data_IF_781398813023
#
_entry.id   IF_781398813023
#
_cell.length_a   1.000
_cell.length_b   1.000
_cell.length_c   1.000
_cell.angle_alpha   90.00
_cell.angle_beta   90.00
_cell.angle_gamma   90.00
#
_symmetry.space_group_name_H-M   'P 1'
#
loop_
_entity.id
_entity.type
_entity.pdbx_description
1 polymer ?
#
# COMPACT_ATOMS: atom_id res chain seq x y z
N UNK A 1 -38.45 55.60 -14.37
CA UNK A 1 -39.10 54.38 -13.63
C UNK A 1 -38.76 53.25 -14.92
N UNK A 2 -38.22 52.23 -14.58
CA UNK A 2 -37.99 51.77 -12.83
C UNK A 2 -36.27 50.92 -13.43
N UNK A 3 -35.36 51.40 -12.50
CA UNK A 3 -33.97 50.36 -12.34
C UNK A 3 -33.54 49.91 -13.17
N UNK A 4 -32.42 50.07 -13.60
CA UNK A 4 -30.81 48.80 -14.14
C UNK A 4 -30.62 47.66 -12.52
N UNK A 5 -30.37 46.43 -12.84
CA UNK A 5 -30.18 45.72 -11.85
C UNK A 5 -28.57 46.09 -11.65
N UNK A 6 -28.31 45.37 -10.58
CA UNK A 6 -26.58 45.50 -10.04
C UNK A 6 -26.03 44.97 -10.16
N UNK A 7 -24.23 44.84 -11.44
CA UNK A 7 -23.34 43.90 -11.56
C UNK A 7 -22.43 44.25 -10.35
N UNK A 8 -22.89 44.53 -9.47
CA UNK A 8 -22.12 44.77 -8.24
C UNK A 8 -21.80 43.89 -6.67
N UNK A 9 -21.76 42.82 -6.85
CA UNK A 9 -21.63 41.80 -5.85
C UNK A 9 -20.42 40.90 -5.84
N UNK A 10 -18.99 41.11 -6.46
CA UNK A 10 -18.10 40.68 -5.66
C UNK A 10 -16.71 41.36 -6.01
N UNK A 11 -16.82 42.50 -5.59
CA UNK A 11 -15.90 43.22 -5.25
C UNK A 11 -14.89 43.39 -3.19
N UNK A 12 -14.03 42.99 -3.04
CA UNK A 12 -13.78 43.45 -1.78
C UNK A 12 -13.88 44.94 -0.93
N UNK A 13 -14.20 45.18 -0.05
CA UNK A 13 -13.89 46.86 0.72
C UNK A 13 -13.03 47.47 0.29
N UNK A 14 -11.93 47.29 -0.46
CA UNK A 14 -10.77 48.28 -1.34
C UNK A 14 -11.96 48.62 -2.97
N UNK A 15 -12.66 47.97 -2.99
CA UNK A 15 -12.98 47.68 -4.62
C UNK A 15 -12.14 47.11 -5.28
N UNK A 16 -11.38 45.99 -5.25
CA UNK A 16 -10.34 44.78 -6.29
C UNK A 16 -11.58 43.47 -6.34
N UNK A 17 -11.51 43.11 -7.32
CA UNK A 17 -11.98 42.01 -7.87
C UNK A 17 -11.69 40.58 -6.72
N UNK A 18 -12.39 39.74 -6.77
CA UNK A 18 -11.62 38.61 -5.90
C UNK A 18 -11.50 37.66 -6.47
N UNK A 19 -10.77 36.70 -6.15
CA UNK A 19 -10.50 35.12 -7.04
C UNK A 19 -11.23 34.10 -6.47
N UNK A 20 -11.63 33.09 -6.91
CA UNK A 20 -12.56 32.30 -7.13
C UNK A 20 -12.22 31.26 -5.79
N UNK A 21 -10.87 31.21 -5.66
CA UNK A 21 -10.23 30.41 -4.19
C UNK A 21 -10.52 31.07 -2.84
N UNK A 22 -10.46 31.77 -2.68
CA UNK A 22 -10.77 32.34 -1.63
C UNK A 22 -12.24 32.23 -0.71
N UNK A 23 -12.99 31.11 -1.37
CA UNK A 23 -14.79 30.81 -1.21
C UNK A 23 -14.93 29.78 0.02
N UNK A 24 -14.13 30.36 1.16
CA UNK A 24 -14.31 29.31 2.42
C UNK A 24 -15.84 28.95 2.75
N UNK A 25 -15.55 27.67 3.82
CA UNK A 25 -16.34 27.19 4.42
C UNK A 25 -18.17 26.71 4.01
N UNK A 26 -19.03 28.13 3.43
CA UNK A 26 -20.34 28.29 3.35
C UNK A 26 -20.47 27.27 2.06
N UNK A 27 -19.83 26.70 1.32
CA UNK A 27 -18.93 26.26 0.00
C UNK A 27 -19.65 24.69 0.47
N UNK A 28 -18.81 23.92 1.41
CA UNK A 28 -19.00 22.72 1.65
C UNK A 28 -19.73 22.14 2.27
N UNK A 29 -20.60 22.64 2.79
CA UNK A 29 -22.32 22.70 3.73
C UNK A 29 -23.07 22.66 2.44
N UNK A 30 -23.11 22.95 1.12
CA UNK A 30 -24.59 23.11 0.44
C UNK A 30 -23.98 21.99 -0.35
N UNK A 31 -22.20 21.22 -0.42
CA UNK A 31 -22.08 20.14 -1.70
C UNK A 31 -22.72 18.93 -0.36
N UNK A 32 -22.55 19.05 0.71
CA UNK A 32 -22.43 17.53 1.69
C UNK A 32 -24.24 17.47 1.96
N UNK A 33 -25.14 18.52 1.50
CA UNK A 33 -26.54 18.48 1.41
C UNK A 33 -27.07 17.22 0.67
N UNK A 34 -26.53 18.06 -0.98
CA UNK A 34 -27.08 17.71 -2.48
C UNK A 34 -26.36 16.04 -2.15
N UNK A 35 -25.64 15.09 -1.57
CA UNK A 35 -25.30 13.74 -1.83
C UNK A 35 -26.11 12.95 -0.39
N UNK A 36 -26.86 13.86 0.09
CA UNK A 36 -27.51 13.33 0.96
C UNK A 36 -29.22 13.15 0.64
N UNK A 37 -29.22 13.30 -0.46
CA UNK A 37 -30.97 13.19 -1.09
C UNK A 37 -29.91 11.96 -2.35
N UNK A 38 -28.87 11.70 -2.84
CA UNK A 38 -28.73 11.03 -3.87
C UNK A 38 -29.11 9.68 -3.75
N UNK A 39 -28.35 9.36 -2.15
CA UNK A 39 -28.59 7.91 -2.37
C UNK A 39 -30.12 7.44 -1.80
N UNK A 40 -31.49 7.90 -1.90
CA UNK A 40 -32.71 7.64 -1.13
C UNK A 40 -33.91 6.91 -2.14
N UNK A 41 -32.74 6.19 -3.31
CA UNK A 41 -33.88 6.42 -4.56
C UNK A 41 -33.31 4.62 -5.11
N UNK A 42 -32.75 3.61 -4.48
CA UNK A 42 -32.63 2.61 -5.36
C UNK A 42 -32.87 1.43 -4.49
N UNK A 43 -33.40 1.83 -3.33
CA UNK A 43 -34.17 0.64 -1.99
C UNK A 43 -35.32 -0.10 -2.83
N UNK A 44 -35.15 -1.48 -3.50
CA UNK A 44 -35.85 -2.10 -4.05
C UNK A 44 -35.84 -3.60 -4.49
N UNK A 45 -36.05 -4.30 -3.05
CA UNK A 45 -36.91 -5.66 -3.56
C UNK A 45 -35.91 -6.91 -4.78
N UNK A 46 -35.63 -7.85 -4.08
CA UNK A 46 -36.05 -9.30 -3.88
C UNK A 46 -34.90 -10.34 -3.67
N UNK A 47 -34.90 -11.45 -3.35
CA UNK A 47 -35.80 -12.34 -2.71
C UNK A 47 -35.52 -13.53 -2.02
N UNK A 48 -35.62 -14.39 -0.76
CA UNK A 48 -35.05 -15.24 -0.09
C UNK A 48 -35.73 -16.82 -0.93
N UNK A 49 -34.62 -18.15 -0.60
CA UNK A 49 -34.96 -19.27 -0.50
C UNK A 49 -34.14 -20.31 0.56
N UNK A 50 -34.88 -21.21 0.82
CA UNK A 50 -33.67 -22.12 1.62
C UNK A 50 -33.39 -23.19 0.42
N UNK A 51 -32.00 -24.27 1.35
CA UNK A 51 -32.14 -25.32 1.59
C UNK A 51 -31.10 -26.52 0.92
N UNK A 52 -30.79 -27.19 2.39
CA UNK A 52 -29.70 -28.30 1.57
C UNK A 52 -29.75 -29.87 1.57
N UNK A 53 -29.49 -30.46 0.82
CA UNK A 53 -29.14 -31.95 0.96
C UNK A 53 -28.16 -32.29 0.33
N UNK A 54 -27.50 -33.26 1.43
CA UNK A 54 -26.58 -33.91 0.64
C UNK A 54 -27.00 -35.44 0.56
N UNK A 55 -26.50 -36.60 -0.58
CA UNK A 55 -26.45 -37.53 -0.70
C UNK A 55 -25.19 -38.45 -1.68
N UNK A 56 -25.08 -39.71 -0.86
CA UNK A 56 -23.40 -40.69 -1.56
C UNK A 56 -24.24 -41.57 -1.73
N UNK A 57 -23.89 -42.53 -3.22
CA UNK A 57 -23.04 -43.88 -2.64
C UNK A 57 -21.97 -44.05 -3.49
N UNK A 58 -21.56 -45.48 -3.24
CA UNK A 58 -21.97 -46.28 -2.73
C UNK A 58 -21.01 -47.69 -2.81
N UNK A 59 -20.08 -48.10 -1.92
CA UNK A 59 -19.27 -49.21 -1.80
C UNK A 59 -18.39 -49.21 -2.87
N UNK A 60 -17.09 -50.52 -2.89
CA UNK A 60 -16.55 -51.19 -4.40
C UNK A 60 -15.01 -51.49 -4.00
N UNK A 61 -14.90 -52.57 -2.84
CA UNK A 61 -13.88 -52.62 -2.08
C UNK A 61 -12.57 -53.57 -3.16
N UNK A 62 -11.27 -53.49 -2.87
CA UNK A 62 -9.93 -54.09 -3.39
C UNK A 62 -8.89 -53.89 -2.50
N UNK A 63 -8.82 -55.60 -2.28
CA UNK A 63 -7.73 -55.27 -1.35
C UNK A 63 -6.34 -55.89 -1.58
N UNK A 64 -5.17 -55.73 -0.81
CA UNK A 64 -3.96 -56.23 -1.36
C UNK A 64 -2.56 -55.43 -0.89
N UNK A 65 -2.03 -56.45 0.32
CA UNK A 65 -0.70 -56.27 0.71
C UNK A 65 0.43 -55.87 0.25
N UNK A 66 1.64 -55.20 0.27
CA UNK A 66 1.98 -55.24 1.67
C UNK A 66 3.51 -54.38 1.94
N UNK A 67 4.13 -54.24 3.54
CA UNK A 67 5.73 -53.91 2.99
C UNK A 67 6.66 -54.84 2.37
N UNK A 68 7.82 -54.03 2.76
CA UNK A 68 8.44 -53.17 4.01
C UNK A 68 10.08 -52.38 3.34
N UNK A 69 10.03 -51.16 4.09
CA UNK A 69 11.92 -51.11 4.13
C UNK A 69 12.90 -51.34 3.64
N UNK A 70 13.98 -50.49 4.00
CA UNK A 70 15.56 -50.62 3.64
C UNK A 70 15.75 -49.58 2.35
N UNK A 71 17.40 -48.64 2.24
CA UNK A 71 18.04 -48.96 3.53
C UNK A 71 18.90 -47.47 2.91
N UNK A 72 19.50 -47.30 4.41
CA UNK A 72 20.69 -46.06 4.52
C UNK A 72 21.57 -46.27 3.60
N UNK A 73 22.18 -44.25 3.08
CA UNK A 73 23.49 -43.97 3.29
C UNK A 73 24.28 -44.43 1.50
N UNK A 74 25.56 -43.51 1.79
CA UNK A 74 26.77 -42.78 2.95
C UNK A 74 27.39 -41.50 1.94
N UNK A 75 28.30 -41.00 2.84
CA UNK A 75 28.28 -39.69 2.68
C UNK A 75 30.07 -39.71 1.90
N UNK A 76 30.94 -38.03 1.55
CA UNK A 76 32.18 -38.09 1.65
C UNK A 76 32.74 -38.61 0.86
N UNK A 77 34.31 -37.75 0.59
CA UNK A 77 35.15 -36.57 0.41
C UNK A 77 35.14 -35.89 0.12
N UNK A 78 35.31 -34.40 0.15
CA UNK A 78 36.43 -33.41 0.54
C UNK A 78 37.49 -32.99 0.10
N UNK A 79 37.62 -31.56 -0.22
CA UNK A 79 38.58 -30.53 0.10
C UNK A 79 38.80 -29.28 0.72
N UNK A 80 39.79 -29.70 1.56
CA UNK A 80 40.39 -28.39 2.10
C UNK A 80 41.07 -27.15 1.08
N UNK A 81 40.74 -25.51 1.03
CA UNK A 81 41.98 -24.76 0.74
C UNK A 81 41.69 -23.96 2.19
N UNK A 82 42.87 -23.72 2.92
CA UNK A 82 42.68 -22.85 4.12
C UNK A 82 43.04 -20.78 3.63
N UNK A 83 43.24 -20.95 5.35
CA UNK A 83 43.37 -19.42 5.24
C UNK A 83 44.86 -18.11 4.30
N UNK A 84 44.35 -17.22 4.20
CA UNK A 84 44.71 -16.33 3.67
C UNK A 84 44.73 -14.54 3.75
N UNK A 85 44.82 -14.29 4.93
CA UNK A 85 44.58 -13.57 5.89
C UNK A 85 46.04 -11.98 5.15
N UNK A 86 45.51 -11.08 4.28
CA UNK A 86 46.27 -9.95 4.02
C UNK A 86 45.24 -8.89 4.01
N UNK A 87 46.12 -7.55 4.92
CA UNK A 87 45.33 -6.41 5.47
C UNK A 87 45.60 -5.73 4.14
N UNK A 88 44.87 -5.90 3.46
CA UNK A 88 44.45 -4.40 2.44
C UNK A 88 44.61 -3.24 3.35
N UNK A 89 44.45 -2.41 2.76
CA UNK A 89 44.98 -0.93 3.63
C UNK A 89 43.71 -0.27 2.99
N UNK A 90 41.99 -0.14 3.42
CA UNK A 90 41.34 0.76 2.79
C UNK A 90 41.71 1.93 2.77
N UNK A 91 41.83 2.25 1.69
CA UNK A 91 42.27 3.99 0.93
C UNK A 91 40.38 4.69 0.97
N UNK A 92 40.13 5.05 2.14
CA UNK A 92 39.26 6.20 2.24
C UNK A 92 38.85 6.68 1.13
N UNK A 93 38.44 5.81 -0.15
CA UNK A 93 37.42 6.85 -1.30
C UNK A 93 36.54 7.79 -0.98
N UNK A 94 36.69 9.33 -0.94
CA UNK A 94 35.89 10.44 -0.48
C UNK A 94 34.23 9.86 -0.99
N UNK A 95 33.52 9.96 0.21
CA UNK A 95 31.81 9.79 -0.23
C UNK A 95 31.96 10.77 -1.73
N UNK A 96 30.45 9.76 -2.20
CA UNK A 96 30.02 10.80 -3.25
C UNK A 96 29.32 11.65 -2.41
N UNK A 97 29.22 12.77 -3.15
CA UNK A 97 28.74 13.98 -3.05
C UNK A 97 27.20 13.62 -2.37
N UNK A 98 26.64 14.15 -1.35
CA UNK A 98 25.31 13.73 -0.97
C UNK A 98 24.30 13.73 -2.58
N UNK A 99 23.88 12.64 -2.89
CA UNK A 99 22.74 12.52 -3.69
C UNK A 99 21.94 13.58 -3.76
N UNK A 100 21.26 14.37 -4.39
CA UNK A 100 20.32 15.62 -4.54
C UNK A 100 18.79 14.44 -4.78
N UNK A 101 18.23 14.34 -3.25
CA UNK A 101 17.20 13.40 -3.17
C UNK A 101 15.80 14.61 -3.13
N UNK A 102 15.46 14.04 -4.61
CA UNK A 102 13.83 15.34 -4.29
C UNK A 102 12.89 14.39 -3.43
N UNK A 103 12.17 15.66 -2.39
CA UNK A 103 11.41 14.71 -1.54
C UNK A 103 10.07 14.71 -2.42
N UNK A 104 9.71 13.82 -1.18
CA UNK A 104 8.60 12.92 -2.35
C UNK A 104 7.02 13.63 -1.88
N UNK A 105 6.30 14.10 -2.76
CA UNK A 105 4.92 14.79 -2.90
C UNK A 105 4.01 14.15 -0.89
N UNK A 106 3.77 14.94 -0.12
CA UNK A 106 2.94 14.58 0.82
C UNK A 106 1.33 14.06 0.07
N UNK A 107 1.19 13.40 0.44
CA UNK A 107 -0.75 12.86 -0.06
C UNK A 107 -1.13 12.49 1.36
N UNK A 108 -2.64 12.68 0.96
CA UNK A 108 -3.89 12.20 2.09
C UNK A 108 -3.43 10.49 2.59
N UNK A 109 -3.37 10.61 3.66
CA UNK A 109 -3.82 8.90 4.02
C UNK A 109 -4.97 8.18 3.48
N UNK A 110 -5.64 8.95 2.47
CA UNK A 110 -6.97 8.64 2.86
C UNK A 110 -7.83 7.86 3.73
N UNK A 111 -9.00 7.12 3.37
CA UNK A 111 -10.23 6.45 4.19
C UNK A 111 -9.63 5.13 5.15
N UNK A 112 -8.22 4.96 4.94
CA UNK A 112 -8.21 3.59 5.51
C UNK A 112 -6.76 3.19 5.95
N UNK A 113 -5.89 4.47 6.99
CA UNK A 113 -4.66 4.12 7.41
C UNK A 113 -5.00 2.80 8.81
N UNK A 114 -4.30 3.24 9.41
CA UNK A 114 -4.31 2.25 10.84
C UNK A 114 -3.61 2.61 11.87
N UNK A 115 -3.89 4.12 12.43
CA UNK A 115 -3.63 5.21 12.70
C UNK A 115 -4.22 5.91 13.50
N UNK A 116 -5.65 5.80 13.68
CA UNK A 116 -6.64 5.92 14.76
C UNK A 116 -7.29 6.91 14.13
N UNK A 117 -6.72 7.84 12.99
CA UNK A 117 -7.28 9.02 12.69
C UNK A 117 -8.52 9.07 11.81
N UNK A 118 -8.53 7.76 11.32
CA UNK A 118 -9.95 7.35 10.84
C UNK A 118 -10.86 6.20 11.30
N UNK A 119 -10.57 5.92 13.12
CA UNK A 119 -11.51 5.66 13.90
C UNK A 119 -11.24 4.45 14.32
N UNK A 120 -9.98 3.48 13.49
CA UNK A 120 -9.43 2.10 13.83
C UNK A 120 -7.83 2.81 13.99
N UNK A 121 -7.16 2.01 14.97
CA UNK A 121 -5.86 1.86 15.76
C UNK A 121 -5.56 0.39 15.30
N UNK A 122 -4.65 0.44 14.35
CA UNK A 122 -3.85 -1.16 14.52
C UNK A 122 -1.75 -0.97 14.80
N UNK A 123 -1.91 0.55 14.77
CA UNK A 123 -0.44 0.60 15.41
C UNK A 123 0.14 0.14 16.92
N UNK A 124 -0.41 -0.18 17.64
CA UNK A 124 -0.81 -0.33 19.10
C UNK A 124 -0.91 -1.90 19.15
N UNK A 125 -1.13 -2.76 18.41
CA UNK A 125 -1.16 -3.90 18.22
C UNK A 125 0.08 -4.66 18.16
N UNK A 126 0.24 -5.54 18.79
CA UNK A 126 1.34 -6.83 19.52
C UNK A 126 1.18 -7.39 18.17
N UNK A 127 2.38 -7.28 17.35
CA UNK A 127 2.50 -8.07 15.87
C UNK A 127 2.79 -7.01 14.94
N UNK A 128 2.14 -5.82 14.83
CA UNK A 128 2.42 -4.82 13.74
C UNK A 128 4.03 -4.51 13.27
N UNK A 129 4.79 -4.62 13.99
CA UNK A 129 6.31 -4.69 13.78
C UNK A 129 6.43 -5.24 13.46
N UNK A 130 6.64 -5.40 11.71
CA UNK A 130 6.83 -6.75 10.80
C UNK A 130 7.01 -6.59 9.51
N UNK A 131 7.88 -7.55 9.21
CA UNK A 131 8.85 -7.14 7.28
C UNK A 131 7.36 -7.91 6.42
N UNK A 132 7.19 -9.00 6.35
CA UNK A 132 5.78 -9.65 5.96
C UNK A 132 4.78 -9.65 6.63
N UNK A 133 3.93 -8.68 5.37
CA UNK A 133 2.78 -8.55 6.04
C UNK A 133 1.33 -9.21 5.12
N UNK A 134 1.81 -10.26 4.70
CA UNK A 134 0.66 -11.31 3.76
C UNK A 134 -0.61 -12.06 4.63
N UNK A 135 0.15 -12.04 5.56
CA UNK A 135 -0.89 -12.78 6.92
C UNK A 135 -1.75 -11.96 8.22
N UNK A 136 -2.95 -11.80 8.61
CA UNK A 136 -3.24 -11.40 9.61
C UNK A 136 -2.47 -12.08 11.16
N UNK A 137 -2.37 -11.39 11.95
CA UNK A 137 -1.98 -11.29 13.49
C UNK A 137 -3.20 -11.49 14.71
N UNK A 138 -2.44 -11.73 15.21
CA UNK A 138 -3.50 -11.55 16.65
C UNK A 138 -4.34 -13.07 16.42
N UNK A 139 -5.36 -12.86 16.75
CA UNK A 139 -6.76 -13.82 16.65
C UNK A 139 -7.17 -14.41 14.93
N UNK A 140 -6.80 -13.62 13.73
CA UNK A 140 -6.79 -14.60 12.57
C UNK A 140 -5.27 -14.51 12.10
N UNK A 141 -4.98 -15.52 11.49
CA UNK A 141 -4.08 -16.09 10.64
C UNK A 141 -4.14 -16.39 9.01
N UNK A 142 -5.28 -16.07 8.39
CA UNK A 142 -5.60 -15.64 7.36
C UNK A 142 -4.64 -14.78 6.55
N UNK A 143 -4.48 -15.27 5.18
CA UNK A 143 -3.16 -15.08 4.63
C UNK A 143 -4.05 -14.08 3.06
N UNK A 144 -3.33 -13.12 2.59
CA UNK A 144 -4.23 -12.25 1.74
C UNK A 144 -3.88 -13.14 0.10
N UNK A 145 -4.26 -13.38 -0.92
CA UNK A 145 -3.57 -13.97 -1.90
C UNK A 145 -3.28 -13.18 -2.91
N UNK A 146 -2.37 -12.92 -3.61
CA UNK A 146 -2.18 -12.32 -4.87
C UNK A 146 -0.42 -12.57 -5.20
N UNK A 147 0.18 -11.78 -6.20
CA UNK A 147 1.34 -12.17 -6.99
C UNK A 147 2.11 -11.66 -5.68
N UNK A 148 2.99 -12.28 -5.51
CA UNK A 148 3.93 -11.79 -4.97
C UNK A 148 4.94 -10.39 -4.89
N UNK A 149 4.92 -9.52 -3.76
CA UNK A 149 5.74 -8.25 -3.93
C UNK A 149 6.51 -8.04 -2.84
N UNK A 150 8.12 -8.38 -3.16
CA UNK A 150 8.76 -7.24 -2.34
C UNK A 150 9.10 -6.14 -2.40
N UNK A 151 9.06 -5.01 -1.54
CA UNK A 151 8.75 -3.73 -1.75
C UNK A 151 10.07 -2.96 -0.19
N UNK A 152 11.14 -2.67 -1.29
CA UNK A 152 12.18 -1.98 -0.95
C UNK A 152 12.08 -0.14 -1.11
N UNK A 153 12.01 0.44 0.33
CA UNK A 153 12.43 1.97 -0.10
C UNK A 153 13.31 2.24 0.86
N UNK A 154 13.95 3.53 0.11
CA UNK A 154 15.29 3.97 0.74
C UNK A 154 15.15 5.57 1.51
N UNK A 155 14.99 5.43 2.39
CA UNK A 155 14.17 6.50 3.30
C UNK A 155 15.70 7.62 3.14
N UNK A 156 15.43 8.82 2.79
CA UNK A 156 16.40 10.13 3.22
C UNK A 156 16.23 11.48 3.58
N UNK A 157 17.02 11.81 4.57
CA UNK A 157 16.92 13.13 4.66
C UNK A 157 16.76 14.27 3.59
N UNK A 158 16.03 15.07 2.80
CA UNK A 158 16.29 16.05 1.77
C UNK A 158 17.55 17.07 2.18
N UNK A 159 17.60 17.73 3.36
CA UNK A 159 18.29 18.83 3.56
C UNK A 159 19.77 17.96 3.13
N UNK A 160 20.12 17.04 3.79
CA UNK A 160 21.51 16.53 4.12
C UNK A 160 21.76 15.20 2.90
N UNK A 161 20.48 14.77 2.23
CA UNK A 161 20.96 13.16 1.66
C UNK A 161 21.27 12.42 2.45
N UNK A 162 21.73 12.08 3.72
CA UNK A 162 21.52 11.31 4.32
C UNK A 162 20.65 10.28 4.82
N UNK A 163 20.66 8.90 4.61
CA UNK A 163 20.34 7.89 5.22
C UNK A 163 19.32 8.05 6.54
N UNK A 164 17.83 7.77 6.78
CA UNK A 164 16.94 8.24 7.63
C UNK A 164 17.23 7.16 8.67
N UNK A 165 18.07 6.64 8.86
CA UNK A 165 18.77 5.03 9.64
C UNK A 165 17.75 4.94 11.56
N UNK A 166 17.09 4.50 11.62
CA UNK A 166 16.00 4.83 12.79
C UNK A 166 15.03 4.89 13.07
N UNK A 167 14.63 5.81 11.66
CA UNK A 167 13.30 5.98 11.74
C UNK A 167 12.37 4.58 11.56
N UNK A 168 10.81 4.88 11.51
CA UNK A 168 10.30 3.77 11.41
C UNK A 168 8.77 4.04 9.81
N UNK A 169 8.65 2.99 9.50
CA UNK A 169 7.89 3.53 8.46
C UNK A 169 6.66 2.50 8.69
N UNK A 170 5.47 2.64 8.73
CA UNK A 170 4.12 2.67 8.58
C UNK A 170 3.94 1.84 6.78
N UNK A 171 3.14 1.31 6.72
CA UNK A 171 2.89 1.18 5.23
C UNK A 171 1.55 -0.28 5.10
N UNK A 172 0.65 0.22 4.49
CA UNK A 172 -0.54 -0.15 4.19
C UNK A 172 -1.08 -0.64 2.56
N UNK A 173 -1.87 -1.16 2.47
CA UNK A 173 -2.27 -1.39 0.88
C UNK A 173 -3.96 -2.29 0.81
N UNK A 174 -4.50 -2.11 -0.23
CA UNK A 174 -6.04 -2.98 -0.64
C UNK A 174 -4.82 -4.70 -0.57
N UNK A 175 -6.42 -5.54 -0.70
CA UNK A 175 -5.87 -7.11 -1.39
C UNK A 175 -6.05 -6.98 -2.49
N UNK A 176 -6.00 -8.27 -3.47
CA UNK A 176 -6.28 -8.60 -5.16
C UNK A 176 -7.34 -7.79 -5.02
N UNK A 177 -8.51 -7.81 -4.42
CA UNK A 177 -9.71 -7.92 -4.68
C UNK A 177 -10.18 -6.43 -4.59
N UNK A 178 -9.38 -5.48 -4.14
CA UNK A 178 -9.75 -4.25 -3.79
C UNK A 178 -9.73 -3.67 -2.13
N UNK A 179 -9.80 -4.65 -1.54
CA UNK A 179 -10.55 -3.88 0.08
C UNK A 179 -9.25 -4.04 1.04
N UNK A 180 -9.73 -2.71 1.29
CA UNK A 180 -9.01 -3.06 2.70
C UNK A 180 -9.12 -3.77 3.85
N UNK A 181 -8.00 -4.49 4.80
CA UNK A 181 -8.02 -4.90 5.64
C UNK A 181 -8.61 -3.92 7.03
N UNK A 182 -9.15 -4.32 7.59
CA UNK A 182 -9.86 -3.87 9.02
C UNK A 182 -11.41 -2.86 8.63
N UNK A 183 -11.61 -2.46 7.09
CA UNK A 183 -12.60 -1.57 6.53
C UNK A 183 -13.70 -2.42 5.61
N UNK A 184 -12.82 -3.02 4.49
CA UNK A 184 -14.08 -4.00 3.85
C UNK A 184 -14.73 -5.04 4.40
N UNK A 185 -16.17 -5.16 3.96
CA UNK A 185 -16.82 -5.23 4.29
C UNK A 185 -16.64 -6.92 4.96
N UNK A 186 -16.10 -7.54 4.16
CA UNK A 186 -15.42 -8.99 3.73
C UNK A 186 -14.36 -9.38 4.75
N UNK A 187 -13.29 -8.42 4.59
CA UNK A 187 -12.28 -8.54 5.58
C UNK A 187 -12.14 -7.39 7.05
N UNK A 188 -13.35 -6.76 7.29
CA UNK A 188 -12.74 -6.36 8.46
C UNK A 188 -12.60 -6.66 9.54
N UNK A 189 -12.33 -7.87 10.12
CA UNK A 189 -11.59 -8.99 10.86
C UNK A 189 -10.35 -9.29 11.02
N UNK A 190 -9.76 -8.56 9.33
CA UNK A 190 -8.51 -9.12 9.34
C UNK A 190 -7.40 -7.67 9.15
N UNK A 191 -6.13 -8.31 9.61
CA UNK A 191 -5.75 -6.81 9.75
C UNK A 191 -3.94 -6.98 8.44
N UNK A 192 -4.10 -7.81 7.63
CA UNK A 192 -2.78 -8.48 6.88
C UNK A 192 -2.65 -6.96 5.75
N UNK A 193 -1.66 -7.11 5.05
CA UNK A 193 -1.17 -5.87 4.22
C UNK A 193 -1.01 -4.88 5.10
N UNK A 194 -0.70 -4.60 6.15
CA UNK A 194 -0.30 -3.56 7.41
C UNK A 194 0.99 -4.18 8.10
N UNK A 195 1.97 -2.86 8.11
CA UNK A 195 2.65 -2.92 9.27
C UNK A 195 4.05 -2.17 9.14
N UNK A 196 4.43 -2.16 10.07
CA UNK A 196 5.50 -1.27 10.66
C UNK A 196 7.18 -1.85 10.56
N UNK A 197 8.07 -1.20 10.15
CA UNK A 197 9.12 -1.69 10.05
C UNK A 197 10.23 0.02 10.74
N UNK A 198 11.51 -0.62 10.90
CA UNK A 198 12.56 0.23 11.40
C UNK A 198 13.39 0.33 9.76
N UNK A 199 13.63 1.70 9.56
CA UNK A 199 14.60 1.64 8.13
C UNK A 199 16.35 1.44 9.06
N UNK A 200 16.99 0.56 8.18
CA UNK A 200 18.14 0.05 8.46
C UNK A 200 19.58 1.06 8.08
N UNK A 201 20.71 0.95 8.62
CA UNK A 201 21.83 1.61 8.29
C UNK A 201 21.98 2.32 7.14
N UNK A 202 22.05 1.76 6.14
CA UNK A 202 21.86 2.25 5.13
C UNK A 202 20.64 3.38 4.59
N UNK A 203 19.38 3.55 5.26
CA UNK A 203 18.19 3.91 5.03
C UNK A 203 16.68 3.23 4.42
N UNK A 204 17.29 2.01 3.94
CA UNK A 204 16.47 0.72 3.88
C UNK A 204 15.33 0.32 4.55
N UNK A 205 14.57 0.08 4.16
CA UNK A 205 13.57 -0.67 4.79
C UNK A 205 12.48 -1.66 3.48
N UNK A 206 12.31 -2.34 4.30
CA UNK A 206 11.87 -4.04 2.97
C UNK A 206 10.44 -4.38 3.64
N UNK A 207 9.69 -4.54 2.83
CA UNK A 207 7.90 -5.71 3.52
C UNK A 207 8.16 -6.59 2.18
N UNK A 208 7.60 -8.08 2.79
CA UNK A 208 6.79 -8.72 2.05
C UNK A 208 5.63 -8.70 2.04
N UNK A 209 5.08 -8.37 0.92
CA UNK A 209 3.64 -8.05 0.45
C UNK A 209 3.39 -9.24 -0.80
N UNK A 210 2.11 -9.23 -1.38
CA UNK A 210 1.26 -9.19 -2.36
C UNK A 210 1.38 -7.68 -3.23
N UNK A 211 0.77 -7.75 -4.79
CA UNK A 211 0.57 -6.88 -5.58
C UNK A 211 -0.47 -6.25 -5.05
N UNK A 212 -1.39 -4.80 -5.19
CA UNK A 212 -2.29 -4.38 -4.76
C UNK A 212 -3.40 -4.40 -5.92
N UNK A 213 -4.57 -4.19 -5.79
CA UNK A 213 -5.83 -4.16 -7.07
C UNK A 213 -5.59 -2.58 -7.65
N UNK A 214 -6.07 -2.54 -8.58
CA UNK A 214 -6.97 -1.08 -8.78
C UNK A 214 -8.17 -1.20 -8.52
N UNK A 215 -8.98 -0.34 -7.51
CA UNK A 215 -10.25 -0.26 -7.03
C UNK A 215 -11.00 1.13 -8.03
N UNK A 216 -11.90 1.31 -7.77
CA UNK A 216 -12.82 2.31 -8.42
C UNK A 216 -12.38 3.08 -8.72
N UNK A 217 -11.95 4.18 -9.05
CA UNK A 217 -11.28 5.20 -9.43
C UNK A 217 -10.21 6.27 -9.00
N UNK A 218 -9.20 4.66 -8.40
CA UNK A 218 -7.68 5.26 -8.40
C UNK A 218 -6.63 4.45 -9.15
N UNK A 219 -5.80 4.78 -9.08
CA UNK A 219 -4.34 4.11 -9.50
C UNK A 219 -4.10 3.46 -8.72
N UNK A 220 -3.65 2.26 -9.17
CA UNK A 220 -3.35 1.09 -7.73
C UNK A 220 -2.02 1.85 -7.47
N UNK A 221 -2.05 1.71 -6.22
CA UNK A 221 -0.72 2.11 -5.10
C UNK A 221 -0.60 1.38 -4.06
N UNK A 222 0.18 1.74 -3.36
CA UNK A 222 0.61 1.45 -1.56
C UNK A 222 0.53 2.93 -1.12
N UNK A 223 -0.16 2.85 -0.02
CA UNK A 223 0.56 4.10 0.97
C UNK A 223 1.66 3.69 2.03
N UNK A 224 1.73 5.07 2.41
CA UNK A 224 3.02 4.56 3.39
C UNK A 224 3.11 6.19 4.40
N UNK A 225 3.43 5.86 5.62
CA UNK A 225 3.97 7.07 6.98
C UNK A 225 5.10 7.07 7.28
N UNK A 226 6.08 8.46 7.48
CA UNK A 226 7.35 7.68 8.01
C UNK A 226 7.06 8.48 9.08
N UNK A 227 7.62 7.80 10.51
CA UNK A 227 8.30 8.39 11.95
C UNK A 227 9.37 8.83 12.22
N UNK A 228 9.35 9.04 12.89
CA UNK A 228 11.16 9.30 13.86
C UNK A 228 11.33 8.23 14.24
N UNK A 229 10.62 7.08 15.17
CA UNK A 229 11.31 6.00 15.24
C UNK A 229 10.16 4.90 15.59
N UNK A 230 10.14 3.51 15.76
CA UNK A 230 9.43 2.48 15.79
C UNK A 230 8.40 3.18 16.77
N UNK A 231 9.02 3.66 17.99
CA UNK A 231 8.20 3.64 19.56
C UNK A 231 6.99 4.91 19.18
N UNK A 232 7.38 6.51 18.40
CA UNK A 232 6.64 7.30 17.85
C UNK A 232 5.02 6.21 17.12
N UNK A 233 5.75 5.40 16.13
CA UNK A 233 4.89 4.94 15.00
C UNK A 233 3.70 3.75 16.14
N UNK A 234 4.26 3.25 16.81
CA UNK A 234 3.07 2.36 17.67
C UNK A 234 2.56 2.76 18.60
N UNK A 235 2.88 4.02 19.05
CA UNK A 235 2.03 4.94 20.01
C UNK A 235 0.90 5.92 19.25
N UNK A 236 0.74 5.45 17.83
CA UNK A 236 0.21 6.70 17.25
C UNK A 236 0.23 7.90 17.01
N UNK A 237 1.55 8.68 17.06
CA UNK A 237 2.47 9.65 17.71
C UNK A 237 2.63 10.39 16.08
N UNK A 238 3.51 11.48 16.67
CA UNK A 238 3.16 12.81 15.20
C UNK A 238 3.63 12.11 13.47
N UNK A 239 3.08 11.94 12.88
CA UNK A 239 3.18 11.82 11.31
C UNK A 239 5.24 12.60 11.05
N UNK A 240 5.79 11.80 10.50
CA UNK A 240 6.56 13.16 9.38
C UNK A 240 6.26 13.51 8.33
N UNK A 241 5.90 12.10 7.45
CA UNK A 241 5.60 12.88 6.26
C UNK A 241 4.36 11.00 5.77
N UNK A 242 3.60 11.51 5.38
CA UNK A 242 2.63 10.96 4.83
C UNK A 242 2.60 10.97 3.03
N UNK A 243 2.62 9.84 2.11
CA UNK A 243 2.32 10.02 0.83
C UNK A 243 2.14 8.43 0.64
N UNK A 244 2.02 8.07 -0.83
CA UNK A 244 1.56 6.92 -1.58
C UNK A 244 2.69 6.49 -2.43
N UNK A 245 2.80 5.34 -3.36
CA UNK A 245 3.36 4.86 -4.09
C UNK A 245 2.70 4.41 -5.38
N UNK A 246 2.82 5.12 -6.55
CA UNK A 246 2.54 4.67 -7.75
C UNK A 246 3.35 3.45 -8.25
N UNK A 247 1.86 2.37 -8.74
CA UNK A 247 2.55 0.92 -9.01
C UNK A 247 2.61 1.30 -11.29
N UNK A 248 3.88 0.94 -11.47
CA UNK A 248 3.94 1.64 -13.18
C UNK A 248 2.85 0.46 -13.65
N UNK A 249 2.35 1.06 -14.86
CA UNK A 249 1.52 0.66 -15.60
C UNK A 249 1.45 -1.02 -16.53
N UNK A 250 2.83 -0.73 -16.93
CA UNK A 250 3.19 -1.85 -17.17
C UNK A 250 3.04 -3.14 -16.22
N UNK A 251 3.82 -3.23 -15.48
CA UNK A 251 3.57 -4.28 -14.22
C UNK A 251 2.70 -4.43 -13.98
N UNK A 252 1.47 -3.47 -13.73
CA UNK A 252 -0.29 -3.37 -13.54
C UNK A 252 -1.25 -4.50 -14.43
N UNK A 253 -0.54 -4.19 -15.74
CA UNK A 253 -1.40 -5.26 -17.14
C UNK A 253 -0.65 -6.51 -16.71
N UNK A 254 0.04 -6.66 -16.12
CA UNK A 254 0.85 -8.19 -16.48
C UNK A 254 0.94 -8.89 -15.34
N UNK A 255 0.05 -7.89 -13.99
CA UNK A 255 -0.25 -8.92 -12.73
C UNK A 255 -2.06 -8.90 -12.91
N UNK A 256 -2.62 -8.04 -13.86
CA UNK A 256 -4.13 -8.18 -13.51
C UNK A 256 -4.83 -9.34 -14.79
N UNK A 257 -3.27 -9.44 -16.00
CA UNK A 257 -3.91 -10.79 -16.16
C UNK A 257 -4.03 -11.72 -15.68
N UNK A 258 -3.63 -12.22 -14.29
CA UNK A 258 -3.42 -13.34 -13.70
C UNK A 258 -4.91 -13.56 -12.57
N UNK A 259 -4.83 -14.29 -12.58
CA UNK A 259 -6.27 -15.21 -11.60
C UNK A 259 -6.44 -14.23 -10.14
N UNK A 260 -7.64 -13.97 -10.29
CA UNK A 260 -8.01 -13.67 -8.79
C UNK A 260 -7.84 -11.66 -9.12
N UNK A 261 -7.58 -11.21 -9.87
CA UNK A 261 -7.37 -9.87 -10.29
C UNK A 261 -8.35 -9.05 -11.38
N UNK A 262 -9.04 -9.71 -11.71
CA UNK A 262 -10.23 -9.61 -12.98
C UNK A 262 -10.92 -8.56 -13.24
N UNK A 263 -11.30 -8.19 -11.24
CA UNK A 263 -11.87 -6.90 -11.35
C UNK A 263 -11.10 -5.35 -11.48
N UNK A 264 -9.54 -5.51 -11.13
CA UNK A 264 -8.26 -4.52 -11.42
C UNK A 264 -8.40 -4.11 -12.91
N UNK A 265 -8.83 -5.52 -14.00
CA UNK A 265 -8.83 -5.21 -15.26
C UNK A 265 -9.75 -4.01 -15.78
N UNK A 266 -10.80 -3.85 -14.96
CA UNK A 266 -11.96 -3.00 -15.79
C UNK A 266 -11.67 -1.85 -14.77
N UNK A 267 -10.75 -1.93 -13.69
CA UNK A 267 -10.76 -0.31 -12.47
C UNK A 267 -9.32 0.00 -13.28
N UNK A 268 -8.33 -0.56 -13.83
CA UNK A 268 -7.32 0.28 -14.22
C UNK A 268 -7.79 1.22 -15.55
N UNK A 269 -8.68 0.22 -16.64
CA UNK A 269 -9.35 0.98 -17.93
C UNK A 269 -9.92 2.28 -17.41
N UNK A 270 -10.32 2.62 -16.11
CA UNK A 270 -10.98 3.44 -15.37
C UNK A 270 -10.82 4.57 -15.20
N UNK A 271 -9.25 4.75 -15.59
CA UNK A 271 -8.33 5.26 -14.49
C UNK A 271 -7.00 5.63 -15.30
N UNK A 272 -6.46 7.01 -15.08
CA UNK A 272 -4.95 6.77 -15.24
C UNK A 272 -3.94 7.68 -14.22
N UNK A 273 -3.03 8.01 -14.16
CA UNK A 273 -2.06 8.61 -13.45
C UNK A 273 -2.30 10.07 -13.23
N UNK A 274 -2.52 11.05 -14.99
CA UNK A 274 -3.01 12.06 -14.99
C UNK A 274 -4.52 12.41 -14.98
N UNK A 275 -5.61 11.38 -14.47
CA UNK A 275 -6.92 11.60 -14.30
C UNK A 275 -6.85 10.94 -12.44
N UNK A 276 -5.66 10.63 -11.54
CA UNK A 276 -5.80 10.04 -10.27
C UNK A 276 -6.06 11.49 -9.51
N UNK A 277 -6.88 11.76 -8.60
CA UNK A 277 -7.21 12.55 -7.32
C UNK A 277 -6.06 13.16 -6.44
N UNK A 278 -5.00 11.62 -6.61
CA UNK A 278 -3.76 11.91 -6.10
C UNK A 278 -2.03 12.43 -7.05
N UNK A 279 -1.97 11.57 -7.86
CA UNK A 279 -0.82 11.59 -8.79
C UNK A 279 -1.33 12.58 -10.05
N UNK A 280 -2.51 13.21 -10.30
CA UNK A 280 -2.76 13.68 -11.39
C UNK A 280 -1.98 14.83 -11.46
N UNK A 281 -1.16 15.86 -10.48
CA UNK A 281 -0.46 16.77 -10.17
C UNK A 281 0.56 17.44 -11.38
N UNK A 282 1.17 15.85 -10.52
CA UNK A 282 2.72 15.41 -11.49
C UNK A 282 3.01 14.61 -12.37
N UNK A 283 1.86 14.02 -12.74
CA UNK A 283 1.77 12.00 -13.07
C UNK A 283 2.30 11.03 -12.06
N UNK A 284 2.84 11.69 -10.97
CA UNK A 284 3.59 10.66 -9.41
C UNK A 284 4.97 10.40 -10.51
N UNK A 285 5.70 11.19 -10.79
CA UNK A 285 6.92 10.99 -10.91
C UNK A 285 8.40 11.40 -10.33
N UNK A 286 7.91 11.58 -9.01
CA UNK A 286 8.48 11.45 -7.87
C UNK A 286 8.22 10.08 -6.97
N UNK A 287 7.09 9.49 -7.22
CA UNK A 287 5.93 8.48 -6.24
C UNK A 287 6.39 6.61 -7.08
N UNK A 288 6.48 7.14 -8.84
CA UNK A 288 6.36 5.68 -9.02
C UNK A 288 7.59 5.14 -8.86
N UNK A 289 6.97 3.56 -8.31
CA UNK A 289 8.10 2.64 -8.46
C UNK A 289 8.92 2.20 -9.59
N UNK A 290 10.22 2.02 -9.19
CA UNK A 290 10.77 0.88 -9.86
C UNK A 290 10.59 -0.50 -9.90
N UNK A 291 10.20 -0.74 -10.58
CA UNK A 291 9.92 -2.51 -10.78
C UNK A 291 11.19 -3.73 -11.03
N UNK A 292 11.16 -4.78 -10.76
CA UNK A 292 12.20 -6.00 -11.35
C UNK A 292 11.36 -7.08 -10.71
N UNK A 293 11.64 -8.10 -11.40
CA UNK A 293 11.10 -9.40 -11.58
C UNK A 293 10.30 -9.66 -12.81
N UNK A 294 8.96 -10.91 -12.35
CA UNK A 294 7.98 -11.71 -12.95
C UNK A 294 6.66 -12.10 -12.27
N UNK A 295 5.53 -12.30 -12.88
CA UNK A 295 4.44 -12.63 -12.37
C UNK A 295 4.96 -14.08 -11.79
N UNK A 296 5.69 -14.79 -12.40
CA UNK A 296 6.33 -16.57 -11.96
C UNK A 296 6.90 -16.37 -10.74
N UNK A 297 8.20 -15.34 -10.62
CA UNK A 297 9.46 -15.25 -9.72
C UNK A 297 9.03 -14.32 -8.59
N UNK A 298 7.90 -13.68 -8.65
CA UNK A 298 7.36 -12.57 -7.69
C UNK A 298 8.37 -10.92 -8.44
N UNK A 299 7.72 -9.96 -7.90
CA UNK A 299 7.95 -8.71 -8.16
C UNK A 299 8.95 -7.73 -6.46
N UNK A 300 10.04 -7.09 -7.07
CA UNK A 300 10.12 -5.93 -6.35
C UNK A 300 10.01 -4.95 -6.58
N UNK A 301 9.48 -4.06 -5.73
CA UNK A 301 9.16 -2.77 -5.90
C UNK A 301 10.10 -1.85 -5.39
N UNK A 302 10.52 -1.04 -5.79
CA UNK A 302 12.23 -0.03 -5.19
C UNK A 302 11.35 1.41 -5.56
N UNK A 303 11.57 2.50 -4.45
CA UNK A 303 11.63 3.67 -4.27
C UNK A 303 12.80 4.42 -2.97
N UNK A 304 12.95 5.76 -4.12
CA UNK A 304 13.48 6.27 -2.77
C UNK A 304 12.93 7.82 -2.31
N UNK A 305 12.64 7.80 -0.97
CA UNK A 305 11.68 8.41 -0.88
C UNK A 305 12.48 9.68 0.22
N UNK A 306 12.24 10.73 -0.16
CA UNK A 306 12.95 12.12 0.56
C UNK A 306 11.91 12.58 1.56
N UNK A 307 12.78 12.52 2.71
CA UNK A 307 11.76 13.34 3.98
C UNK A 307 12.66 14.61 4.17
#
# INVERSE_FOLDING_TARGET
MTTKQNDDEWRDAAGNEIDEDDRGLVYDVRTLVNRRLALGLFGGVAVTTLLAACASPGAGSGSGSAAAAGATATSTPSASATDGSTAGAATSTPSAGAEVVTEVPDETAGPYPGDGSNGVDVLGASGIVRSDIRSSFGSSSITAEGVPLNIQLTVRDVSTGNALAGAAVYLWHCNRDGEYSLYGASVQNENYLRGVQQVDANGTVAFTSIYPAAYSGRWPHIHFEVYTDVATAVASGPIVKTSQIAMPKETCDAVYATTGYAQSVKNLASTSLATDNVFGNDGGIHQIASISGSVAAGYTAALTIGV
#
